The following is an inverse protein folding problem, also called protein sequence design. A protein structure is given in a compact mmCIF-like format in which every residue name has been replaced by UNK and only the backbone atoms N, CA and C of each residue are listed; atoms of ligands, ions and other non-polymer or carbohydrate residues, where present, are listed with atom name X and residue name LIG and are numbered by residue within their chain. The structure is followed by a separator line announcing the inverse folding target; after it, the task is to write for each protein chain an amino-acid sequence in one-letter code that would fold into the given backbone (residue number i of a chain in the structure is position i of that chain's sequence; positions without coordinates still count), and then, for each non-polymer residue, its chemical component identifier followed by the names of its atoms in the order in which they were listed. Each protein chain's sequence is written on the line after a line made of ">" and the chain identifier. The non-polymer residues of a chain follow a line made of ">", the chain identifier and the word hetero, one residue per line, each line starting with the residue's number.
data_IF_828860458929
#
_entry.id   IF_828860458929
#
_cell.length_a   1.000
_cell.length_b   1.000
_cell.length_c   1.000
_cell.angle_alpha   90.00
_cell.angle_beta   90.00
_cell.angle_gamma   90.00
#
_symmetry.space_group_name_H-M   'P 1'
#
loop_
_entity.id
_entity.type
_entity.pdbx_description
1 polymer ?
#
# COMPACT_ATOMS: atom_id res chain seq x y z
N UNK A 1 11.85 12.20 8.46
CA UNK A 1 11.22 11.09 7.34
C UNK A 1 11.87 10.70 6.51
N UNK A 2 11.61 9.49 5.82
CA UNK A 2 12.42 8.72 4.84
C UNK A 2 12.65 9.37 3.44
N UNK A 3 13.63 9.53 2.76
CA UNK A 3 13.33 10.22 1.27
C UNK A 3 13.06 9.32 0.36
N UNK A 4 12.11 9.65 -0.88
CA UNK A 4 11.36 9.62 -1.44
C UNK A 4 11.93 8.32 -2.44
N UNK A 5 13.59 7.94 -2.50
CA UNK A 5 14.41 6.96 -3.19
C UNK A 5 14.29 5.62 -1.98
N UNK A 6 14.63 6.19 -0.63
CA UNK A 6 14.87 5.21 0.58
C UNK A 6 13.13 4.23 0.44
N UNK A 7 12.09 5.10 0.28
CA UNK A 7 10.73 4.53 0.18
C UNK A 7 10.51 3.59 -0.70
N UNK A 8 11.43 3.76 -2.15
CA UNK A 8 11.18 3.06 -3.81
C UNK A 8 12.04 1.94 -2.93
N UNK A 9 12.77 1.94 -2.65
CA UNK A 9 14.05 0.48 -2.23
C UNK A 9 13.44 -0.05 -1.50
N UNK A 10 12.49 0.38 -0.02
CA UNK A 10 11.59 -0.55 0.36
C UNK A 10 10.06 -0.97 0.30
N UNK A 11 9.74 0.20 -0.73
CA UNK A 11 8.50 -0.70 -1.50
C UNK A 11 8.83 -1.63 -2.80
N UNK A 12 10.18 -1.54 -3.23
CA UNK A 12 10.46 -2.80 -4.28
C UNK A 12 10.60 -3.51 -3.46
N UNK A 13 11.59 -3.84 -2.45
CA UNK A 13 11.71 -5.38 -1.75
C UNK A 13 10.85 -5.86 -1.15
N UNK A 14 9.31 -5.14 -1.10
CA UNK A 14 8.32 -5.96 0.04
C UNK A 14 6.90 -6.56 -0.80
N UNK A 15 7.14 -5.76 -2.27
CA UNK A 15 6.18 -5.46 -3.48
C UNK A 15 5.98 -7.27 -3.08
N UNK A 16 6.64 -8.10 -3.44
CA UNK A 16 6.54 -9.55 -3.89
C UNK A 16 5.85 -10.23 -3.01
N UNK A 17 5.75 -9.79 -1.56
CA UNK A 17 5.22 -10.52 -0.62
C UNK A 17 3.92 -9.94 -0.37
N UNK A 18 3.64 -8.36 -0.34
CA UNK A 18 2.52 -7.90 -0.46
C UNK A 18 1.61 -8.27 -1.36
N UNK A 19 2.40 -9.11 -2.95
CA UNK A 19 1.34 -9.30 -3.69
C UNK A 19 0.30 -10.89 -3.54
N UNK A 20 1.56 -11.20 -1.82
CA UNK A 20 1.19 -12.64 -1.76
C UNK A 20 -0.11 -12.73 -0.65
N UNK A 21 -0.41 -11.60 -0.47
CA UNK A 21 -1.65 -11.11 0.73
C UNK A 21 -2.97 -11.26 -0.58
N UNK A 22 -3.98 -12.04 -0.10
CA UNK A 22 -5.61 -12.05 -0.69
C UNK A 22 -6.17 -10.56 -1.12
N UNK A 23 -6.39 -10.62 -2.37
CA UNK A 23 -7.00 -9.61 -2.59
C UNK A 23 -6.17 -8.02 -2.88
N UNK A 24 -4.62 -8.30 -2.49
CA UNK A 24 -4.10 -7.10 -3.60
C UNK A 24 -3.70 -7.14 -4.83
N UNK A 25 -4.06 -6.07 -5.41
CA UNK A 25 -3.99 -5.72 -6.54
C UNK A 25 -3.19 -4.82 -7.12
N UNK A 26 -2.32 -3.97 -6.15
CA UNK A 26 -1.29 -3.40 -7.04
C UNK A 26 -0.35 -2.29 -5.54
N UNK A 27 0.90 -2.09 -5.62
CA UNK A 27 1.58 -1.35 -4.69
C UNK A 27 2.15 -0.08 -5.17
N UNK A 28 2.12 0.96 -4.62
CA UNK A 28 2.46 2.66 -4.97
C UNK A 28 2.80 3.27 -4.02
N UNK A 29 3.65 4.42 -4.42
CA UNK A 29 3.78 5.39 -3.30
C UNK A 29 3.28 6.92 -3.73
N UNK A 30 2.82 6.85 -2.20
CA UNK A 30 2.28 8.66 -2.64
C UNK A 30 1.85 8.88 -0.98
N UNK A 31 0.63 10.22 -1.05
CA UNK A 31 -0.15 10.70 0.08
C UNK A 31 -1.01 9.78 0.36
N UNK A 32 -0.88 9.27 1.83
CA UNK A 32 -1.88 8.92 2.66
C UNK A 32 -3.00 9.58 2.29
N UNK A 33 -3.92 8.83 2.58
CA UNK A 33 -5.50 9.16 2.64
C UNK A 33 -6.29 8.95 4.14
N UNK A 34 -6.41 9.77 4.93
CA UNK A 34 -7.52 9.68 6.28
C UNK A 34 -9.12 10.60 6.10
N UNK A 35 -9.92 9.54 6.11
CA UNK A 35 -11.35 9.77 6.49
C UNK A 35 -11.69 10.25 4.37
N UNK A 36 -11.17 10.01 3.38
CA UNK A 36 -11.19 10.55 1.99
C UNK A 36 -10.30 11.71 1.88
N UNK A 37 -9.59 12.02 3.00
CA UNK A 37 -8.96 13.85 2.26
C UNK A 37 -7.68 12.81 2.38
N UNK A 38 -6.45 13.33 1.20
CA UNK A 38 -5.09 13.53 0.97
C UNK A 38 -4.53 14.10 2.28
N UNK A 39 -3.08 13.70 2.53
CA UNK A 39 -2.51 13.93 3.26
C UNK A 39 -1.18 14.62 3.37
N UNK A 40 -0.02 15.13 3.80
CA UNK A 40 1.10 15.38 3.35
C UNK A 40 2.44 14.54 3.58
N UNK A 41 1.51 12.80 4.19
CA UNK A 41 2.62 11.76 4.53
C UNK A 41 2.33 10.84 3.76
N UNK A 42 3.88 10.90 2.81
CA UNK A 42 4.30 9.76 1.94
C UNK A 42 3.98 8.02 2.75
N UNK A 43 3.49 7.83 2.20
CA UNK A 43 2.96 6.19 2.42
C UNK A 43 3.36 5.25 1.33
N UNK A 44 3.65 3.56 1.72
CA UNK A 44 3.11 3.06 0.78
C UNK A 44 2.00 2.49 0.88
N UNK A 45 1.17 2.92 -0.54
CA UNK A 45 -0.07 2.93 -0.93
C UNK A 45 -0.38 0.85 -0.97
N UNK A 46 -1.19 0.73 -0.32
CA UNK A 46 -1.39 -0.55 -1.05
C UNK A 46 -2.69 -0.59 -0.99
N UNK A 47 -3.58 -1.48 -2.22
CA UNK A 47 -4.64 -1.65 -2.93
C UNK A 47 -4.96 -2.55 -2.99
N UNK A 48 -6.30 -2.78 -2.46
CA UNK A 48 -6.92 -4.04 -2.62
C UNK A 48 -8.42 -4.07 -3.38
N UNK A 49 -8.51 -5.30 -3.85
CA UNK A 49 -9.92 -5.56 -4.64
C UNK A 49 -10.89 -4.92 -3.49
N UNK A 50 -11.42 -5.11 -2.50
CA UNK A 50 -12.13 -5.21 -1.37
C UNK A 50 -11.56 -5.31 0.14
N UNK A 51 -11.85 -4.41 0.81
CA UNK A 51 -11.70 -3.88 2.31
C UNK A 51 -12.70 -5.15 3.06
N UNK A 52 -12.04 -6.16 3.76
CA UNK A 52 -12.85 -7.27 4.67
C UNK A 52 -12.09 -7.11 6.15
N UNK A 53 -12.99 -7.22 6.75
CA UNK A 53 -12.63 -7.39 8.47
C UNK A 53 -11.85 -8.86 8.00
N UNK A 54 -10.36 -9.25 8.30
CA UNK A 54 -9.62 -10.53 8.41
C UNK A 54 -8.53 -10.43 9.88
N UNK A 55 -8.49 -11.59 9.80
CA UNK A 55 -7.64 -12.01 11.44
C UNK A 55 -6.57 -11.00 11.33
N UNK A 56 -5.97 -10.80 12.45
CA UNK A 56 -4.94 -9.75 12.48
C UNK A 56 -3.73 -10.54 11.60
N UNK A 57 -3.70 -12.16 12.27
CA UNK A 57 -2.18 -12.42 11.36
C UNK A 57 -2.11 -12.23 9.70
N UNK A 58 -3.32 -12.00 9.38
CA UNK A 58 -3.79 -11.92 7.65
C UNK A 58 -3.64 -10.42 7.40
N UNK A 59 -3.79 -9.58 8.44
CA UNK A 59 -3.89 -7.90 8.27
C UNK A 59 -2.79 -7.43 7.65
N UNK A 60 -2.64 -6.42 6.50
CA UNK A 60 -1.78 -5.91 5.76
C UNK A 60 -1.12 -4.61 7.16
N UNK A 61 0.21 -4.96 7.34
CA UNK A 61 0.75 -4.08 8.34
C UNK A 61 0.77 -3.02 8.41
N UNK A 62 0.73 -2.04 9.21
CA UNK A 62 0.47 -0.46 9.21
C UNK A 62 1.74 0.22 9.11
N UNK A 63 2.77 -0.44 8.88
CA UNK A 63 4.15 0.47 9.07
C UNK A 63 5.17 -1.07 8.51
N UNK A 64 6.01 -0.42 7.44
CA UNK A 64 6.78 -1.40 6.88
C UNK A 64 8.49 -0.72 6.76
N UNK A 65 9.10 -0.83 7.70
CA UNK A 65 10.38 -0.43 7.83
C UNK A 65 10.20 0.79 7.78
N UNK A 66 9.68 1.60 8.73
CA UNK A 66 9.41 2.39 9.63
C UNK A 66 8.05 3.76 8.55
N UNK A 67 7.78 2.91 7.63
CA UNK A 67 7.37 4.09 6.22
C UNK A 67 5.85 3.11 6.59
N UNK A 68 5.04 4.17 6.37
CA UNK A 68 3.55 3.86 6.78
C UNK A 68 2.85 3.58 6.23
N UNK A 69 2.35 2.40 6.09
CA UNK A 69 1.17 1.90 4.81
C UNK A 69 -0.05 2.64 4.74
N UNK A 70 -0.57 2.49 3.68
CA UNK A 70 -1.89 3.33 3.40
C UNK A 70 -2.93 2.16 2.39
N UNK A 71 -4.13 1.28 3.07
CA UNK A 71 -4.81 0.23 2.22
C UNK A 71 -5.95 1.18 1.86
N UNK A 72 -5.77 0.70 0.70
CA UNK A 72 -7.42 1.38 -0.31
C UNK A 72 -8.10 0.41 -1.23
N UNK A 73 -8.99 0.63 -1.30
CA UNK A 73 -10.04 0.18 -2.22
C UNK A 73 -9.90 0.27 -3.43
N UNK A 74 -9.47 -0.24 -4.37
CA UNK A 74 -9.66 0.54 -6.22
C UNK A 74 -9.46 -0.97 -6.74
N UNK A 75 -10.23 -1.15 -7.78
CA UNK A 75 -9.80 -1.50 -9.10
C UNK A 75 -9.06 -0.72 -10.09
N UNK A 76 -7.78 -1.64 -10.65
CA UNK A 76 -7.12 -1.40 -11.72
C UNK A 76 -7.59 -2.15 -12.73
N UNK A 77 -7.63 -1.51 -13.99
CA UNK A 77 -7.77 -2.40 -15.43
C UNK A 77 -6.70 -2.00 -16.26
N UNK A 78 -6.13 -2.87 -16.63
CA UNK A 78 -4.97 -2.88 -17.28
C UNK A 78 -5.12 -2.36 -18.53
N UNK A 79 -4.59 -0.55 -19.30
CA UNK A 79 -4.79 -0.56 -20.33
C UNK A 79 -4.23 -0.59 -21.03
N UNK A 80 -3.70 -1.82 -21.73
CA UNK A 80 -2.91 -2.06 -23.14
C UNK A 80 -3.07 -1.45 -23.83
N UNK A 81 -1.83 -0.62 -24.79
CA UNK A 81 -2.38 0.16 -25.66
C UNK A 81 -1.62 -0.71 -27.03
#
# INVERSE_FOLDING_TARGET
>A
MKSLEEIQRIKDEVEDDLFQHDGVTAVDIGPKYIGGKKTDIIAIRIYVVEKKDVPEADALPREIQGVPTDVQERRFTLHNK
#
